data_IF_678211865849
#
_entry.id   IF_678211865849
#
_cell.length_a   1.000
_cell.length_b   1.000
_cell.length_c   1.000
_cell.angle_alpha   90.00
_cell.angle_beta   90.00
_cell.angle_gamma   90.00
#
_symmetry.space_group_name_H-M   'P 1'
#
loop_
_entity.id
_entity.type
_entity.pdbx_description
1 polymer ?
#
# COMPACT_ATOMS: atom_id res chain seq x y z
N UNK A 1 -2.52 -2.12 -18.32
CA UNK A 1 -1.68 -0.54 -17.98
C UNK A 1 -2.46 0.12 -19.14
N UNK A 2 -2.41 -0.04 -20.67
CA UNK A 2 -3.44 0.40 -21.53
C UNK A 2 -4.09 1.51 -21.10
N UNK A 3 -5.44 0.62 -20.88
CA UNK A 3 -6.41 1.24 -20.89
C UNK A 3 -6.27 2.44 -19.41
N UNK A 4 -5.58 1.94 -18.63
CA UNK A 4 -5.44 3.37 -17.47
C UNK A 4 -4.76 4.80 -18.34
N UNK A 5 -3.60 4.18 -18.80
CA UNK A 5 -2.25 5.48 -19.52
C UNK A 5 -3.75 6.23 -20.70
N UNK A 6 -4.81 5.43 -21.77
CA UNK A 6 -5.42 6.04 -22.18
C UNK A 6 -6.23 6.90 -21.59
N UNK A 7 -6.83 6.72 -20.30
CA UNK A 7 -7.41 7.32 -19.30
C UNK A 7 -6.86 8.41 -18.77
N UNK A 8 -5.08 9.05 -19.08
CA UNK A 8 -4.32 9.47 -18.15
C UNK A 8 -3.65 9.30 -16.96
N UNK A 9 -4.40 8.09 -16.26
CA UNK A 9 -4.11 7.59 -15.43
C UNK A 9 -2.76 7.03 -14.64
N UNK A 10 -2.31 6.95 -13.80
CA UNK A 10 -1.27 6.26 -13.29
C UNK A 10 -0.99 5.28 -12.04
N UNK A 11 -1.37 4.19 -13.52
CA UNK A 11 -1.73 2.96 -12.18
C UNK A 11 -0.32 2.32 -11.16
N UNK A 12 -0.13 1.62 -9.76
CA UNK A 12 0.35 1.58 -9.43
C UNK A 12 0.58 -0.34 -9.41
N UNK A 13 1.33 -0.72 -9.31
CA UNK A 13 1.74 -2.49 -9.59
C UNK A 13 1.65 -3.09 -7.90
N UNK A 14 0.55 -3.71 -7.57
CA UNK A 14 0.51 -4.19 -6.19
C UNK A 14 1.03 -5.48 -6.26
N UNK A 15 2.84 -5.95 -5.48
CA UNK A 15 3.01 -7.01 -5.51
C UNK A 15 2.98 -7.70 -3.87
N UNK A 16 2.39 -8.66 -3.88
CA UNK A 16 2.67 -9.28 -2.59
C UNK A 16 3.41 -10.14 -2.71
N UNK A 17 4.37 -10.35 -2.13
CA UNK A 17 5.80 -11.19 -2.02
C UNK A 17 5.55 -12.20 -1.46
N UNK A 18 5.79 -13.36 -1.57
CA UNK A 18 5.83 -14.77 -0.88
C UNK A 18 7.18 -15.34 -1.08
N UNK A 19 7.57 -16.44 0.24
CA UNK A 19 8.59 -17.22 -0.16
C UNK A 19 8.83 -17.50 -1.67
N UNK A 20 7.98 -18.11 -2.38
CA UNK A 20 7.76 -18.30 -3.62
C UNK A 20 8.29 -17.62 -5.27
N UNK A 21 7.47 -16.50 -4.86
CA UNK A 21 8.08 -15.33 -5.89
C UNK A 21 8.89 -14.31 -5.70
N UNK A 22 9.82 -14.60 -4.77
CA UNK A 22 10.57 -13.42 -4.73
C UNK A 22 11.87 -13.13 -5.75
N UNK A 23 11.91 -14.63 -6.67
CA UNK A 23 12.73 -14.79 -7.85
C UNK A 23 12.23 -13.72 -9.14
N UNK A 24 11.01 -13.33 -9.11
CA UNK A 24 10.03 -12.64 -9.79
C UNK A 24 10.31 -11.05 -9.71
N UNK A 25 10.90 -10.78 -8.26
CA UNK A 25 10.97 -8.90 -8.14
C UNK A 25 12.17 -8.25 -9.03
N UNK A 26 13.24 -9.18 -9.66
CA UNK A 26 13.76 -8.58 -10.34
C UNK A 26 13.49 -8.57 -11.64
N UNK A 27 12.45 -8.57 -12.65
CA UNK A 27 11.55 -8.49 -13.57
C UNK A 27 10.37 -7.72 -13.05
N UNK A 28 9.96 -7.86 -12.43
CA UNK A 28 8.93 -7.23 -12.07
C UNK A 28 9.36 -5.33 -11.67
N UNK A 29 10.36 -5.05 -11.02
CA UNK A 29 11.51 -4.07 -10.94
C UNK A 29 11.50 -3.46 -12.29
N UNK A 30 12.19 -4.15 -13.05
CA UNK A 30 12.60 -3.73 -14.50
C UNK A 30 10.99 -3.60 -14.89
N UNK A 31 10.22 -4.27 -15.10
CA UNK A 31 8.90 -3.82 -16.06
C UNK A 31 8.72 -2.02 -15.63
N UNK A 32 8.79 -1.95 -14.03
CA UNK A 32 8.15 -1.01 -13.49
C UNK A 32 8.44 0.21 -13.70
N UNK A 33 10.34 -0.18 -13.75
CA UNK A 33 11.07 0.98 -14.27
C UNK A 33 10.96 1.62 -15.57
N UNK A 34 10.68 0.55 -16.96
CA UNK A 34 10.73 0.94 -18.36
C UNK A 34 9.25 1.95 -18.19
N UNK A 35 8.34 1.45 -17.27
CA UNK A 35 7.04 2.01 -17.75
C UNK A 35 6.83 2.75 -16.71
N UNK A 36 7.39 3.21 -15.96
CA UNK A 36 7.78 4.42 -14.60
C UNK A 36 6.65 4.19 -13.96
N UNK A 37 6.13 2.89 -13.86
CA UNK A 37 4.87 2.44 -12.74
C UNK A 37 5.56 2.89 -11.42
N UNK A 38 4.97 2.80 -10.04
CA UNK A 38 5.34 2.52 -8.64
C UNK A 38 5.15 0.77 -8.77
N UNK A 39 6.21 -0.22 -8.27
CA UNK A 39 5.68 -1.59 -8.03
C UNK A 39 5.60 -1.27 -6.20
N UNK A 40 4.79 -1.49 -5.84
CA UNK A 40 4.47 -1.56 -3.96
C UNK A 40 4.62 -3.13 -3.58
N UNK A 41 5.87 -3.42 -3.38
CA UNK A 41 6.21 -4.73 -2.67
C UNK A 41 5.72 -5.32 -1.45
N UNK A 42 4.56 -5.76 -0.89
CA UNK A 42 4.28 -6.18 0.24
C UNK A 42 4.74 -7.58 0.60
N UNK A 43 4.93 -7.58 1.48
CA UNK A 43 5.45 -9.06 2.09
C UNK A 43 3.92 -9.46 2.69
N UNK A 44 3.84 -11.13 2.49
CA UNK A 44 2.94 -11.65 2.77
C UNK A 44 2.88 -11.67 4.53
N UNK A 45 1.71 -11.87 4.45
CA UNK A 45 1.24 -11.79 6.74
C UNK A 45 0.63 -13.24 6.56
N UNK A 46 0.65 -13.83 7.63
CA UNK A 46 0.09 -15.10 7.84
C UNK A 46 -1.03 -14.98 7.63
N UNK A 47 -1.65 -15.58 6.89
CA UNK A 47 -3.19 -15.88 6.27
C UNK A 47 -3.46 -16.48 5.25
N UNK A 48 -4.59 -17.21 5.78
CA UNK A 48 -4.46 -18.82 4.59
C UNK A 48 -3.45 -19.71 4.29
N UNK A 49 -3.14 -20.43 5.34
CA UNK A 49 -1.99 -21.00 5.54
C UNK A 49 -0.75 -20.49 4.66
N UNK A 50 -0.34 -18.90 4.58
CA UNK A 50 0.37 -18.39 3.66
C UNK A 50 1.40 -18.63 4.87
N UNK A 51 2.84 -19.34 4.71
CA UNK A 51 3.93 -18.85 5.59
C UNK A 51 4.59 -17.41 5.48
N UNK A 52 4.97 -16.81 6.99
CA UNK A 52 5.67 -15.91 6.89
C UNK A 52 6.93 -15.85 5.76
N UNK A 53 6.78 -14.35 5.69
CA UNK A 53 8.18 -14.27 4.62
C UNK A 53 9.80 -14.47 5.30
N UNK A 54 10.45 -15.55 4.75
CA UNK A 54 11.75 -15.88 5.78
C UNK A 54 12.56 -15.06 5.74
N UNK A 55 13.29 -14.34 6.76
CA UNK A 55 14.29 -13.86 7.03
C UNK A 55 15.53 -13.11 6.25
N UNK A 56 16.08 -14.20 5.37
CA UNK A 56 16.90 -13.86 4.69
C UNK A 56 16.42 -13.25 2.96
N UNK A 57 15.07 -13.92 2.87
CA UNK A 57 14.15 -12.98 1.87
C UNK A 57 13.57 -12.01 2.35
N UNK A 58 13.59 -10.98 3.49
CA UNK A 58 13.44 -9.80 3.87
C UNK A 58 14.75 -8.76 3.89
N UNK A 59 15.86 -9.94 4.44
CA UNK A 59 17.15 -8.85 4.21
C UNK A 59 17.69 -8.52 2.73
N UNK A 60 17.14 -9.95 1.81
CA UNK A 60 17.38 -9.74 0.50
C UNK A 60 16.43 -8.04 -0.17
N UNK A 61 15.56 -8.10 0.02
CA UNK A 61 14.40 -6.99 -0.21
C UNK A 61 15.71 -5.94 -0.16
N UNK A 62 16.09 -5.53 1.04
CA UNK A 62 16.97 -4.28 1.11
C UNK A 62 17.89 -3.49 -0.29
N UNK A 63 18.36 -4.46 -1.44
CA UNK A 63 18.68 -4.30 -2.82
C UNK A 63 18.13 -3.61 -3.45
N UNK A 64 16.89 -4.17 -3.23
CA UNK A 64 15.30 -3.19 -4.34
C UNK A 64 15.16 -1.86 -3.70
N UNK A 65 14.81 -2.12 -2.14
CA UNK A 65 14.57 -0.48 -1.63
C UNK A 65 14.71 0.38 -2.31
N UNK A 66 15.94 0.71 -2.97
CA UNK A 66 16.59 2.04 -3.23
C UNK A 66 16.46 2.03 -5.14
N UNK A 67 16.16 0.81 -5.72
CA UNK A 67 16.18 0.82 -7.17
C UNK A 67 14.52 2.04 -7.23
N UNK A 68 14.88 2.61 -8.52
CA UNK A 68 13.94 3.74 -9.13
C UNK A 68 12.62 2.75 -9.26
N UNK A 69 11.55 3.42 -9.14
CA UNK A 69 10.18 3.13 -8.99
C UNK A 69 9.58 1.67 -8.18
N UNK A 70 10.63 1.42 -7.52
CA UNK A 70 10.29 0.18 -6.17
C UNK A 70 10.11 0.98 -4.99
N UNK A 71 8.79 0.44 -4.38
CA UNK A 71 8.79 0.67 -2.79
C UNK A 71 8.65 -0.41 -2.38
N UNK A 72 9.40 -0.24 -1.03
CA UNK A 72 9.27 -1.19 0.21
C UNK A 72 9.38 -0.62 1.39
N UNK A 73 8.81 -0.59 2.16
CA UNK A 73 9.02 0.12 3.70
C UNK A 73 9.74 -0.19 3.89
N UNK A 74 10.60 0.25 4.22
CA UNK A 74 11.97 -0.04 5.09
C UNK A 74 11.88 -0.31 6.86
N UNK A 75 10.70 0.16 7.66
CA UNK A 75 10.62 0.26 8.53
C UNK A 75 9.84 -1.25 8.76
N UNK A 76 8.99 -1.75 8.07
CA UNK A 76 7.89 -2.89 7.67
C UNK A 76 9.04 -4.03 7.52
N UNK A 77 10.24 -3.62 6.97
CA UNK A 77 10.79 -4.94 6.51
C UNK A 77 11.81 -4.92 7.98
N UNK A 78 11.77 -3.91 8.62
CA UNK A 78 12.79 -4.38 10.22
C UNK A 78 11.75 -4.61 11.32
N UNK A 79 9.93 -4.29 11.37
CA UNK A 79 9.30 -5.25 12.06
C UNK A 79 9.00 -6.48 11.75
N UNK A 80 9.06 -7.13 10.51
CA UNK A 80 8.95 -8.34 10.34
C UNK A 80 10.71 -9.14 10.61
N UNK A 81 11.45 -9.05 10.49
CA UNK A 81 12.90 -9.30 11.20
C UNK A 81 12.85 -9.50 12.50
N UNK A 82 12.08 -8.37 13.50
CA UNK A 82 11.90 -8.66 14.82
C UNK A 82 10.83 -9.17 15.25
N UNK A 83 10.34 -9.87 14.84
CA UNK A 83 9.31 -10.95 14.85
C UNK A 83 7.77 -10.55 15.01
N UNK A 84 7.37 -9.29 14.18
CA UNK A 84 6.30 -8.46 14.09
C UNK A 84 5.81 -7.90 15.37
N UNK A 85 4.44 -7.19 15.65
CA UNK A 85 4.05 -6.49 16.74
C UNK A 85 4.64 -7.37 17.97
N UNK A 86 4.39 -6.45 19.31
CA UNK A 86 4.66 -6.73 19.99
C UNK A 86 3.68 -6.28 21.38
N UNK A 87 2.67 -6.96 21.76
CA UNK A 87 1.44 -6.57 22.59
C UNK A 87 2.18 -5.83 23.96
N UNK A 88 2.74 -5.80 23.93
CA UNK A 88 3.84 -4.88 25.46
C UNK A 88 3.79 -3.62 24.92
N UNK A 89 4.34 -3.23 24.04
CA UNK A 89 4.38 -2.17 22.88
C UNK A 89 4.39 -2.26 22.20
N UNK A 90 3.13 -1.90 21.69
CA UNK A 90 2.35 -2.15 20.31
C UNK A 90 2.52 -0.87 19.02
N UNK A 91 3.34 -1.44 18.26
CA UNK A 91 3.72 -0.79 17.16
C UNK A 91 2.31 -0.79 16.25
N UNK A 92 1.28 -1.43 15.96
CA UNK A 92 -0.28 -1.15 15.27
C UNK A 92 -0.98 -0.12 15.97
N UNK A 93 -1.76 0.67 15.03
CA UNK A 93 -2.19 1.86 15.46
C UNK A 93 -3.86 1.60 14.41
N UNK A 94 -4.02 0.01 14.18
CA UNK A 94 -5.24 0.00 13.63
C UNK A 94 -6.42 0.82 13.53
N UNK A 95 -6.76 1.16 14.96
CA UNK A 95 -7.83 2.22 15.33
C UNK A 95 -7.79 3.42 14.76
N UNK A 96 -6.49 4.01 15.28
CA UNK A 96 -6.29 5.21 14.88
C UNK A 96 -5.89 5.97 13.57
N UNK A 97 -4.52 5.17 13.00
CA UNK A 97 -4.73 5.44 11.84
C UNK A 97 -5.37 4.95 10.72
N UNK A 98 -6.28 4.28 10.73
CA UNK A 98 -6.96 3.65 9.50
C UNK A 98 -8.48 3.46 10.01
N UNK A 99 -9.61 3.83 8.68
CA UNK A 99 -10.97 3.84 9.01
C UNK A 99 -11.56 2.39 8.03
N UNK A 100 -12.29 1.45 8.48
CA UNK A 100 -12.65 0.33 8.07
C UNK A 100 -14.04 0.73 8.22
N UNK A 101 -14.73 0.37 6.85
CA UNK A 101 -15.99 0.63 6.74
C UNK A 101 -16.43 -0.77 6.35
N UNK A 102 -17.72 -1.50 6.56
CA UNK A 102 -17.92 -2.42 5.84
C UNK A 102 -19.16 -2.38 5.10
N UNK A 103 -19.07 -2.90 3.78
CA UNK A 103 -20.52 -2.93 3.00
C UNK A 103 -22.08 -2.44 3.35
N UNK A 104 -21.93 -3.12 4.71
CA UNK A 104 -23.25 -3.05 5.69
C UNK A 104 -23.39 -1.98 6.44
N UNK A 105 -22.59 -0.75 6.12
CA UNK A 105 -22.26 0.60 6.75
C UNK A 105 -21.73 0.30 8.10
N UNK A 106 -21.24 -0.65 8.27
CA UNK A 106 -20.36 -0.51 9.75
C UNK A 106 -18.68 -0.51 10.02
N UNK A 107 -18.69 0.13 10.94
CA UNK A 107 -17.33 0.45 11.40
C UNK A 107 -16.65 -0.72 12.01
N UNK A 108 -15.82 -1.30 11.00
CA UNK A 108 -15.40 -2.72 12.18
C UNK A 108 -14.03 -2.60 12.65
N UNK A 109 -13.62 -2.99 13.93
CA UNK A 109 -13.03 -2.77 15.12
C UNK A 109 -12.39 -4.15 15.46
N UNK A 110 -11.01 -4.54 15.70
CA UNK A 110 -9.72 -3.43 15.52
C UNK A 110 -9.76 -2.78 14.29
N UNK A 111 -9.73 -3.82 13.45
CA UNK A 111 -9.04 -4.18 12.13
C UNK A 111 -9.81 -4.98 10.99
N UNK A 112 -9.94 -5.14 9.93
CA UNK A 112 -10.59 -5.89 9.18
C UNK A 112 -10.16 -7.60 9.25
N UNK A 113 -8.85 -7.76 9.32
CA UNK A 113 -8.35 -8.78 9.39
C UNK A 113 -8.73 -9.71 10.53
N UNK A 114 -9.23 -9.34 11.87
CA UNK A 114 -9.62 -9.54 12.63
C UNK A 114 -10.62 -9.26 13.81
N UNK A 115 -11.83 -9.13 13.08
CA UNK A 115 -12.97 -8.02 13.47
C UNK A 115 -13.82 -8.72 14.70
N UNK A 116 -13.85 -8.03 15.40
CA UNK A 116 -14.42 -8.89 16.49
C UNK A 116 -15.71 -7.40 17.49
N UNK A 117 -15.92 -6.58 16.91
CA UNK A 117 -16.86 -5.14 17.32
C UNK A 117 -16.86 -5.17 16.49
N UNK A 118 -18.28 -4.25 16.09
CA UNK A 118 -19.12 -3.33 14.56
C UNK A 118 -19.51 -2.18 15.56
N UNK A 119 -19.89 -1.00 14.41
CA UNK A 119 -20.82 0.21 15.26
C UNK A 119 -20.80 0.40 13.87
N UNK A 120 -22.62 0.77 14.08
CA UNK A 120 -23.40 1.00 12.94
C UNK A 120 -23.23 2.30 12.74
N UNK A 121 -23.03 2.66 11.65
CA UNK A 121 -23.17 3.87 11.13
C UNK A 121 -23.96 5.17 10.57
N UNK A 122 -24.66 5.26 11.39
CA UNK A 122 -25.69 6.22 11.60
C UNK A 122 -25.34 7.64 10.57
N UNK A 123 -25.80 7.60 9.56
CA UNK A 123 -25.08 8.48 8.47
C UNK A 123 -23.67 8.80 8.37
N UNK A 124 -23.39 9.48 7.71
CA UNK A 124 -21.57 9.90 7.44
C UNK A 124 -21.30 10.66 8.33
N UNK A 125 -21.00 9.98 9.81
CA UNK A 125 -20.99 11.09 10.81
C UNK A 125 -19.43 10.58 11.64
N UNK A 126 -19.00 11.38 11.86
CA UNK A 126 -17.59 11.03 13.08
C UNK A 126 -18.30 10.49 14.80
N UNK A 127 -19.38 10.45 14.92
CA UNK A 127 -20.22 9.88 16.03
C UNK A 127 -19.78 8.76 16.49
N UNK A 128 -19.38 7.66 15.82
CA UNK A 128 -18.99 6.25 16.49
C UNK A 128 -17.53 6.68 17.03
N UNK A 129 -16.67 7.63 16.81
CA UNK A 129 -15.76 7.84 17.40
C UNK A 129 -16.09 8.66 18.88
N UNK A 130 -16.87 8.59 19.34
CA UNK A 130 -17.20 8.84 20.50
C UNK A 130 -17.92 7.96 21.58
N UNK A 131 -18.55 6.78 21.07
CA UNK A 131 -18.61 5.46 21.51
C UNK A 131 -17.73 5.01 22.13
N UNK A 132 -18.30 4.41 23.54
CA UNK A 132 -17.63 3.60 24.38
C UNK A 132 -16.96 2.32 23.57
N UNK A 133 -17.50 1.79 22.79
CA UNK A 133 -16.79 0.92 21.96
C UNK A 133 -15.52 1.40 21.20
N UNK A 134 -15.49 2.25 20.67
CA UNK A 134 -14.42 3.01 19.46
C UNK A 134 -13.29 3.41 21.19
N UNK A 135 -13.38 3.54 21.54
CA UNK A 135 -12.29 4.16 22.89
C UNK A 135 -11.60 3.02 23.70
N UNK A 136 -12.28 1.68 24.16
CA UNK A 136 -12.11 0.75 24.65
C UNK A 136 -11.12 -0.16 23.00
N UNK A 137 -11.62 0.41 21.76
CA UNK A 137 -10.51 -0.41 21.01
C UNK A 137 -9.12 0.49 20.52
N UNK A 138 -9.13 1.63 20.95
CA UNK A 138 -7.85 2.78 21.39
C UNK A 138 -7.34 2.51 22.27
N UNK A 139 -7.57 1.92 23.10
CA UNK A 139 -6.74 1.45 24.31
C UNK A 139 -6.26 -0.08 24.12
N UNK A 140 -6.79 -0.66 23.15
CA UNK A 140 -6.64 -2.22 22.99
C UNK A 140 -6.11 -2.66 21.95
N UNK A 141 -5.74 -1.76 20.83
CA UNK A 141 -5.29 -1.57 19.39
C UNK A 141 -4.27 -2.12 19.46
N UNK A 142 -3.41 -3.39 18.85
CA UNK A 142 -2.07 -3.84 18.74
C UNK A 142 -2.03 -5.15 20.22
N UNK A 143 -2.99 -4.73 20.97
CA UNK A 143 -2.91 -5.56 22.04
C UNK A 143 -3.29 -6.69 22.58
N UNK A 144 -4.06 -6.82 21.51
CA UNK A 144 -4.90 -8.33 21.49
C UNK A 144 -3.57 -9.59 21.54
N UNK A 145 -3.96 -10.79 22.12
CA UNK A 145 -3.28 -12.01 21.45
C UNK A 145 -2.93 -12.43 20.14
N UNK A 146 -4.28 -12.15 18.71
CA UNK A 146 -3.65 -12.28 17.59
C UNK A 146 -2.85 -11.15 17.15
N UNK A 147 -2.15 -10.04 17.83
CA UNK A 147 -1.49 -8.89 17.93
C UNK A 147 0.04 -9.31 17.72
N UNK A 148 -0.42 -10.12 18.55
CA UNK A 148 1.46 -10.77 18.96
C UNK A 148 1.89 -11.40 17.75
N UNK A 149 3.05 -10.58 17.38
CA UNK A 149 3.70 -11.43 15.91
C UNK A 149 2.88 -10.70 14.53
N UNK A 150 1.80 -10.30 14.59
CA UNK A 150 1.12 -9.60 13.57
C UNK A 150 2.17 -8.88 12.62
N UNK A 151 1.74 -9.28 11.03
CA UNK A 151 2.92 -8.50 10.06
C UNK A 151 1.55 -7.96 8.97
N UNK A 152 0.61 -7.61 9.53
CA UNK A 152 -0.53 -7.02 8.40
C UNK A 152 0.25 -5.56 7.81
N UNK A 153 0.90 -5.63 6.41
CA UNK A 153 0.80 -4.19 6.01
C UNK A 153 -0.14 -3.00 6.28
N UNK A 154 -1.12 -3.27 5.89
CA UNK A 154 -2.48 -2.16 5.50
C UNK A 154 -2.78 -1.35 6.64
N UNK A 155 -2.01 -2.16 8.12
CA UNK A 155 -2.22 -1.14 9.36
C UNK A 155 -0.67 -0.91 9.65
N UNK A 156 0.17 -1.80 9.72
CA UNK A 156 1.12 -0.80 10.25
C UNK A 156 1.95 0.24 9.29
N UNK A 157 2.46 0.44 7.76
CA UNK A 157 2.41 1.17 7.41
C UNK A 157 1.89 2.95 7.16
N UNK A 158 0.65 2.68 8.33
CA UNK A 158 0.31 3.98 8.54
C UNK A 158 0.81 4.48 9.77
N UNK A 159 0.91 3.25 10.52
CA UNK A 159 1.03 3.61 12.47
C UNK A 159 2.41 3.81 12.38
N UNK A 160 3.35 3.72 11.61
CA UNK A 160 4.55 4.25 11.17
C UNK A 160 5.06 5.83 12.13
N UNK A 161 3.99 6.27 11.07
CA UNK A 161 4.38 7.35 11.47
C UNK A 161 3.92 8.44 12.59
N UNK A 162 3.34 7.90 13.46
CA UNK A 162 2.47 8.14 14.67
C UNK A 162 3.53 8.18 16.27
N UNK A 163 4.11 7.30 16.12
CA UNK A 163 5.38 7.89 16.93
C UNK A 163 7.13 8.05 16.18
N UNK A 164 7.52 9.34 16.95
CA UNK A 164 9.31 10.00 16.66
C UNK A 164 9.61 8.63 16.65
N UNK A 165 10.36 7.67 15.99
CA UNK A 165 11.17 6.20 16.57
C UNK A 165 12.18 6.04 15.37
N UNK A 166 13.28 5.31 16.02
CA UNK A 166 13.43 4.12 14.47
C UNK A 166 12.82 4.19 13.23
N UNK A 167 11.61 3.39 13.87
CA UNK A 167 10.61 3.16 12.64
C UNK A 167 9.82 4.31 12.17
N UNK A 168 10.17 5.52 12.27
CA UNK A 168 9.23 6.46 11.91
C UNK A 168 10.12 7.34 10.91
N UNK A 169 11.54 7.15 11.30
CA UNK A 169 12.30 7.89 10.09
C UNK A 169 12.92 6.80 8.98
N UNK A 170 12.40 5.18 8.94
CA UNK A 170 12.80 4.42 7.82
C UNK A 170 11.62 4.35 7.06
N UNK A 171 10.48 4.61 7.66
CA UNK A 171 9.30 4.52 6.83
C UNK A 171 9.07 6.06 5.97
N UNK A 172 9.57 7.48 6.86
CA UNK A 172 9.61 8.75 6.15
C UNK A 172 10.68 8.63 5.20
N UNK A 173 11.59 8.19 5.39
CA UNK A 173 12.56 7.77 4.43
C UNK A 173 12.18 7.00 2.67
N UNK A 174 11.10 6.23 3.54
CA UNK A 174 10.92 5.05 2.29
C UNK A 174 9.58 5.93 1.56
N UNK A 175 8.60 6.56 2.18
CA UNK A 175 7.89 7.54 1.72
C UNK A 175 8.01 8.69 0.67
N UNK A 176 9.22 9.67 1.11
CA UNK A 176 10.00 10.14 0.78
C UNK A 176 10.18 10.01 -1.29
N UNK A 177 10.97 8.86 -1.04
CA UNK A 177 11.38 8.07 -2.20
C UNK A 177 10.36 8.23 -3.37
N UNK A 178 9.02 7.51 -2.43
CA UNK A 178 7.90 7.02 -3.27
C UNK A 178 7.28 8.34 -3.64
N UNK A 179 7.03 9.32 -3.03
CA UNK A 179 6.76 10.28 -3.37
C UNK A 179 7.53 11.19 -4.79
N UNK A 180 8.73 11.09 -4.06
CA UNK A 180 9.35 11.67 -5.88
C UNK A 180 9.43 11.02 -6.35
N UNK A 181 9.53 9.51 -6.62
CA UNK A 181 9.29 8.65 -7.71
C UNK A 181 8.04 8.51 -8.50
N UNK A 182 6.69 8.47 -7.55
CA UNK A 182 5.58 8.75 -8.23
C UNK A 182 5.06 10.00 -8.91
N UNK A 183 5.36 11.41 -7.92
CA UNK A 183 5.20 12.53 -8.57
C UNK A 183 5.96 13.55 -9.06
N UNK A 184 7.04 13.31 -8.32
CA UNK A 184 8.16 14.43 -8.91
C UNK A 184 9.22 14.08 -10.40
N UNK A 185 9.20 12.77 -10.40
CA UNK A 185 9.96 12.23 -11.68
C UNK A 185 8.93 12.75 -13.00
N UNK A 186 9.49 12.64 -13.91
CA UNK A 186 8.46 13.06 -15.31
C UNK A 186 7.85 11.62 -15.36
N UNK A 187 6.65 11.21 -15.86
CA UNK A 187 5.83 10.28 -16.57
C UNK A 187 5.51 10.49 -17.87
N UNK A 188 6.47 10.05 -18.99
CA UNK A 188 6.17 10.25 -20.28
C UNK A 188 4.75 9.22 -19.93
N UNK A 189 3.78 9.16 -20.93
CA UNK A 189 3.09 8.28 -21.38
C UNK A 189 3.64 8.14 -22.94
N UNK A 190 4.21 7.15 -23.39
CA UNK A 190 5.09 6.86 -24.34
C UNK A 190 3.84 6.26 -24.85
N UNK A 191 2.75 7.23 -25.62
CA UNK A 191 1.92 7.29 -26.76
C UNK A 191 3.09 6.34 -27.75
N UNK A 192 2.57 5.39 -28.35
CA UNK A 192 3.13 4.55 -29.55
C UNK A 192 3.14 5.23 -30.75
N UNK A 193 3.68 5.36 -31.49
CA UNK A 193 3.89 5.90 -33.01
C UNK A 193 2.47 5.67 -33.67
N UNK A 194 1.81 4.82 -33.41
CA UNK A 194 0.36 4.07 -33.64
C UNK A 194 -0.27 4.96 -32.79
N UNK A 195 -0.72 5.37 -31.63
CA UNK A 195 -1.10 6.20 -30.91
C UNK A 195 -1.31 7.61 -31.24
N UNK A 196 0.00 7.99 -31.89
CA UNK A 196 0.26 9.22 -32.19
C UNK A 196 0.01 9.58 -33.39
N UNK A 197 -0.44 8.40 -34.61
CA UNK A 197 -0.82 8.12 -35.70
C UNK A 197 -2.53 7.93 -36.20
N UNK A 198 -3.41 7.45 -34.85
CA UNK A 198 -4.85 7.20 -34.86
C UNK A 198 -5.11 8.83 -34.26
N UNK A 199 -3.92 9.68 -33.60
CA UNK A 199 -4.63 11.08 -32.78
C UNK A 199 -4.60 11.93 -33.99
N UNK A 200 -3.72 11.89 -34.82
CA UNK A 200 -3.37 12.71 -36.34
C UNK A 200 -4.81 12.20 -36.96
N UNK A 201 -5.17 11.28 -37.67
CA UNK A 201 -6.40 10.56 -38.50
C UNK A 201 -7.61 11.27 -37.75
N UNK A 202 -7.77 11.22 -36.38
CA UNK A 202 -8.44 11.38 -35.98
C UNK A 202 -9.45 13.04 -35.38
N UNK A 203 -8.00 13.68 -35.36
CA UNK A 203 -7.72 15.67 -36.05
C UNK A 203 -8.09 15.56 -37.23
N UNK A 204 -7.37 15.44 -38.40
CA UNK A 204 -8.26 15.14 -40.20
C UNK A 204 -9.63 15.19 -40.23
N UNK A 205 -9.85 13.81 -39.37
CA UNK A 205 -11.33 14.00 -39.91
C UNK A 205 -12.44 14.58 -39.37
N UNK A 206 -11.88 15.20 -38.33
CA UNK A 206 -13.17 16.37 -37.61
C UNK A 206 -12.18 17.50 -38.87
N UNK A 207 -11.71 17.87 -38.90
CA UNK A 207 -11.42 19.22 -39.93
C UNK A 207 -12.13 18.89 -41.10
N UNK A 208 -12.12 17.68 -41.68
CA UNK A 208 -13.37 17.59 -43.26
C UNK A 208 -14.64 17.66 -42.93
N UNK A 209 -15.21 17.62 -41.38
CA UNK A 209 -16.70 17.03 -41.58
C UNK A 209 -17.31 18.38 -41.39
N UNK A 210 -16.74 19.72 -41.15
CA UNK A 210 -17.81 21.01 -41.09
C UNK A 210 -17.93 21.91 -42.30
N UNK A 211 -19.81 21.51 -41.92
CA UNK A 211 -20.42 22.35 -43.47
C UNK A 211 -20.51 23.45 -42.88
N UNK A 212 -20.43 24.40 -43.89
CA UNK A 212 -20.85 25.76 -44.10
C UNK A 212 -22.19 25.64 -44.53
#
# INVERSE_FOLDING_TARGET
IHIAQDLGERPDILFTLTNNNFQELPTLAEFAQNHRLMLIVNPVFSYFDNPLLQPQIVKRLRQYEKLPYVYINRAFSELILQGGNQTHMPRCRAVTATVVISPANEILLPCFHFTNRKIALANPSSAYRQTRIFNQAIHQQGRYPFCKSCTINCYFDPSFLYKIDRYFFLSLWSKLKYARDKYLRPYTVSLTAEDNENIKKTQITETENDPD
#
